data_IF_494780456251
#
_entry.id   IF_494780456251
#
_cell.length_a   1.000
_cell.length_b   1.000
_cell.length_c   1.000
_cell.angle_alpha   90.00
_cell.angle_beta   90.00
_cell.angle_gamma   90.00
#
_symmetry.space_group_name_H-M   'P 1'
#
loop_
_entity.id
_entity.type
_entity.pdbx_description
1 polymer ?
#
# COMPACT_ATOMS: atom_id res chain seq x y z
N UNK A 1 15.55 -30.70 -48.40
CA UNK A 1 15.80 -29.31 -48.15
C UNK A 1 16.83 -28.78 -48.23
N UNK A 2 17.11 -27.33 -48.71
CA UNK A 2 18.51 -26.62 -48.81
C UNK A 2 19.09 -26.43 -47.83
N UNK A 3 20.48 -26.47 -47.38
CA UNK A 3 20.77 -26.52 -46.29
C UNK A 3 21.05 -25.11 -45.82
N UNK A 4 20.80 -23.81 -46.44
CA UNK A 4 20.56 -23.05 -46.31
C UNK A 4 19.26 -22.92 -45.21
N UNK A 5 18.44 -23.51 -44.99
CA UNK A 5 17.05 -23.12 -44.47
C UNK A 5 17.26 -24.16 -43.36
N UNK A 6 18.04 -25.07 -43.48
CA UNK A 6 18.71 -26.03 -41.93
C UNK A 6 20.22 -24.91 -41.26
N UNK A 7 20.46 -23.86 -41.51
CA UNK A 7 20.93 -22.78 -40.92
C UNK A 7 20.42 -21.90 -40.51
N UNK A 8 19.48 -21.06 -41.22
CA UNK A 8 17.93 -20.37 -40.78
C UNK A 8 17.22 -20.48 -39.58
N UNK A 9 16.96 -21.70 -39.59
CA UNK A 9 16.25 -22.60 -38.56
C UNK A 9 16.55 -22.23 -37.42
N UNK A 10 18.38 -22.85 -37.55
CA UNK A 10 19.03 -22.63 -35.88
C UNK A 10 19.48 -21.23 -35.50
N UNK A 11 19.39 -20.39 -36.26
CA UNK A 11 19.64 -19.02 -36.27
C UNK A 11 18.33 -18.56 -35.60
N UNK A 12 17.03 -18.73 -36.12
CA UNK A 12 15.93 -18.59 -35.65
C UNK A 12 15.59 -18.68 -33.83
N UNK A 13 16.19 -20.33 -34.08
CA UNK A 13 16.35 -20.77 -32.22
C UNK A 13 17.20 -20.28 -31.45
N UNK A 14 18.30 -19.82 -32.28
CA UNK A 14 19.41 -18.93 -31.47
C UNK A 14 18.83 -18.05 -30.74
N UNK A 15 18.33 -17.25 -31.42
CA UNK A 15 17.51 -15.73 -31.23
C UNK A 15 16.54 -15.95 -29.79
N UNK A 16 15.83 -17.06 -30.59
CA UNK A 16 14.83 -17.25 -29.45
C UNK A 16 15.18 -17.69 -27.65
N UNK A 17 16.36 -18.18 -28.11
CA UNK A 17 17.19 -18.98 -26.80
C UNK A 17 17.89 -17.90 -25.77
N UNK A 18 18.32 -16.85 -26.87
CA UNK A 18 18.96 -15.62 -26.17
C UNK A 18 18.10 -14.86 -25.88
N UNK A 19 16.96 -14.41 -26.47
CA UNK A 19 15.59 -13.61 -25.95
C UNK A 19 15.22 -14.14 -24.76
N UNK A 20 15.14 -14.86 -24.35
CA UNK A 20 14.20 -15.58 -23.20
C UNK A 20 14.77 -14.83 -22.17
N UNK A 21 15.65 -14.72 -21.74
CA UNK A 21 16.65 -14.13 -20.70
C UNK A 21 16.38 -12.60 -20.15
N UNK A 22 15.47 -11.79 -20.86
CA UNK A 22 15.55 -10.31 -20.42
C UNK A 22 14.08 -10.04 -19.77
N UNK A 23 13.07 -10.90 -19.82
CA UNK A 23 11.73 -10.48 -19.82
C UNK A 23 11.45 -10.14 -17.64
N UNK A 24 12.16 -10.69 -17.21
CA UNK A 24 12.03 -10.80 -15.72
C UNK A 24 12.91 -9.90 -14.69
N UNK A 25 13.37 -8.97 -14.94
CA UNK A 25 13.76 -7.74 -14.04
C UNK A 25 12.85 -6.82 -13.74
N UNK A 26 11.29 -7.02 -13.69
CA UNK A 26 10.63 -6.04 -12.76
C UNK A 26 10.02 -6.84 -11.63
N UNK A 27 10.03 -8.35 -11.22
CA UNK A 27 9.77 -8.93 -10.37
C UNK A 27 10.10 -8.58 -8.49
N UNK A 28 11.52 -8.46 -8.71
CA UNK A 28 12.07 -7.54 -7.24
C UNK A 28 11.70 -6.22 -6.86
N UNK A 29 11.65 -5.39 -7.53
CA UNK A 29 10.92 -4.11 -6.97
C UNK A 29 9.75 -4.40 -6.56
N UNK A 30 9.01 -5.28 -6.87
CA UNK A 30 7.29 -5.08 -5.99
C UNK A 30 7.29 -5.47 -4.85
N UNK A 31 8.51 -6.77 -4.58
CA UNK A 31 8.45 -7.26 -3.49
C UNK A 31 9.15 -6.69 -2.16
N UNK A 32 10.21 -5.69 -2.29
CA UNK A 32 11.17 -5.30 -1.55
C UNK A 32 10.18 -4.04 -1.24
N UNK A 33 9.07 -3.06 -2.45
CA UNK A 33 7.68 -2.20 -2.25
C UNK A 33 6.98 -2.76 -0.75
N UNK A 34 6.49 -3.98 -1.46
CA UNK A 34 5.43 -4.66 -0.21
C UNK A 34 6.09 -5.06 1.00
N UNK A 35 7.03 -5.61 1.45
CA UNK A 35 7.59 -5.85 2.26
C UNK A 35 8.09 -4.58 3.23
N UNK A 36 8.10 -3.30 2.64
CA UNK A 36 8.77 -1.78 3.49
C UNK A 36 7.27 -1.42 3.82
N UNK A 37 5.81 -1.85 2.99
CA UNK A 37 4.78 -0.97 3.47
C UNK A 37 4.29 -1.90 4.25
N UNK A 38 4.24 -3.51 4.63
CA UNK A 38 3.91 -4.19 5.77
C UNK A 38 5.06 -3.85 6.97
N UNK A 39 5.89 -3.65 6.58
CA UNK A 39 6.67 -3.53 8.25
C UNK A 39 6.56 -1.63 8.50
N UNK A 40 6.12 -1.11 7.61
CA UNK A 40 5.56 0.42 7.96
C UNK A 40 4.69 0.33 8.63
N UNK A 41 3.64 -0.36 7.91
CA UNK A 41 1.95 -0.43 8.52
C UNK A 41 2.52 -1.24 9.89
N UNK A 42 3.21 -1.88 10.30
CA UNK A 42 3.29 -2.99 11.58
C UNK A 42 3.57 -1.65 12.57
N UNK A 43 4.85 -1.03 12.15
CA UNK A 43 5.23 -0.13 13.15
C UNK A 43 4.44 1.13 13.34
N UNK A 44 3.87 1.81 12.62
CA UNK A 44 2.36 2.75 12.48
C UNK A 44 1.03 2.49 12.99
N UNK A 45 1.16 1.04 13.39
CA UNK A 45 -0.51 0.67 14.25
C UNK A 45 0.01 -0.31 15.09
N UNK A 46 1.61 -0.26 15.53
CA UNK A 46 1.64 -0.78 17.08
C UNK A 46 1.52 0.07 17.93
N UNK A 47 0.05 0.47 18.11
CA UNK A 47 -0.13 1.47 19.92
C UNK A 47 -0.82 1.18 20.48
N UNK A 48 -0.68 1.31 21.62
CA UNK A 48 -1.62 0.67 22.88
C UNK A 48 -3.01 1.06 22.55
N UNK A 49 -4.12 -0.02 22.46
CA UNK A 49 -5.32 0.50 22.26
C UNK A 49 -5.61 0.70 23.51
N UNK A 50 -6.37 2.02 24.16
CA UNK A 50 -7.61 1.85 25.35
C UNK A 50 -8.87 1.55 25.45
N UNK A 51 -9.83 0.55 25.87
CA UNK A 51 -10.66 0.04 25.68
C UNK A 51 -11.90 1.03 25.84
N UNK A 52 -11.40 1.73 26.67
CA UNK A 52 -12.30 3.17 27.30
C UNK A 52 -12.66 4.01 26.41
N UNK A 53 -11.58 4.21 25.43
CA UNK A 53 -11.48 5.05 24.47
C UNK A 53 -11.68 4.74 23.06
N UNK A 54 -11.48 3.38 22.72
CA UNK A 54 -12.41 2.87 21.45
C UNK A 54 -14.17 2.94 22.28
N UNK A 55 -14.47 2.94 23.31
CA UNK A 55 -15.95 2.51 23.82
C UNK A 55 -16.38 4.15 23.15
N UNK A 56 -15.75 5.35 23.80
CA UNK A 56 -16.03 6.37 23.40
C UNK A 56 -16.56 7.22 21.72
N UNK A 57 -15.53 6.49 20.96
CA UNK A 57 -15.45 6.58 19.92
C UNK A 57 -16.37 6.42 18.98
N UNK A 58 -16.61 4.97 19.43
CA UNK A 58 -17.49 4.01 18.74
C UNK A 58 -18.84 4.51 19.48
N UNK A 59 -19.57 4.72 20.82
CA UNK A 59 -20.71 5.34 20.90
C UNK A 59 -20.55 7.03 20.44
N UNK A 60 -19.77 7.93 20.26
CA UNK A 60 -19.60 9.20 19.90
C UNK A 60 -19.90 9.72 18.07
N UNK A 61 -19.26 8.59 17.20
CA UNK A 61 -19.68 8.26 15.90
C UNK A 61 -21.16 8.99 15.49
N UNK A 62 -21.27 9.97 14.53
CA UNK A 62 -22.53 10.37 14.00
C UNK A 62 -22.67 9.33 13.15
N UNK A 63 -23.68 9.17 11.83
CA UNK A 63 -24.35 8.25 11.14
C UNK A 63 -23.30 8.75 10.10
N UNK A 64 -23.21 10.42 9.86
CA UNK A 64 -22.13 10.88 8.77
C UNK A 64 -20.91 10.79 8.71
N UNK A 65 -20.38 10.21 10.21
CA UNK A 65 -19.12 9.79 9.97
C UNK A 65 -18.33 11.07 10.86
N UNK A 66 -18.83 12.06 11.20
CA UNK A 66 -18.17 12.59 11.93
C UNK A 66 -17.83 12.26 13.45
N UNK A 67 -17.41 13.19 14.22
CA UNK A 67 -17.00 13.38 15.70
C UNK A 67 -17.68 14.44 15.96
N UNK A 68 -17.95 14.74 17.13
CA UNK A 68 -18.57 15.57 18.08
C UNK A 68 -17.22 16.11 18.92
N UNK A 69 -17.24 17.60 18.47
CA UNK A 69 -16.03 18.81 19.27
C UNK A 69 -14.83 18.53 18.50
N UNK A 70 -15.07 18.15 17.06
CA UNK A 70 -13.47 18.25 16.53
C UNK A 70 -14.38 19.49 14.97
N UNK A 71 -14.25 20.91 15.11
CA UNK A 71 -14.31 22.00 14.26
C UNK A 71 -13.78 21.34 12.75
N UNK A 72 -14.80 21.24 11.66
CA UNK A 72 -14.35 20.55 10.18
C UNK A 72 -14.30 21.43 9.18
N UNK A 73 -14.68 22.72 9.83
CA UNK A 73 -14.68 23.84 8.86
C UNK A 73 -13.06 24.68 9.00
N UNK A 74 -12.73 24.42 10.44
CA UNK A 74 -11.29 25.05 10.35
C UNK A 74 -10.10 24.33 9.64
N UNK A 75 -10.10 24.58 8.59
CA UNK A 75 -8.84 24.36 7.64
C UNK A 75 -7.44 25.18 7.75
N UNK A 76 -7.27 25.74 9.16
CA UNK A 76 -6.46 26.28 9.61
C UNK A 76 -4.97 26.08 9.60
N UNK A 77 -3.90 26.31 9.70
CA UNK A 77 -2.53 25.82 9.78
C UNK A 77 -2.07 25.63 11.38
N UNK A 78 -3.15 26.33 12.02
CA UNK A 78 -2.57 26.26 14.16
C UNK A 78 -3.98 25.82 14.75
N UNK A 79 -4.48 24.93 14.04
CA UNK A 79 -5.91 24.76 15.00
C UNK A 79 -6.21 23.39 14.28
N UNK A 80 -5.43 22.82 13.02
CA UNK A 80 -6.17 21.66 12.19
C UNK A 80 -6.23 20.25 13.32
N UNK A 81 -8.00 20.61 13.53
CA UNK A 81 -8.84 19.59 14.23
C UNK A 81 -9.08 18.23 13.85
N UNK A 82 -8.56 18.24 12.16
CA UNK A 82 -8.88 16.93 11.19
C UNK A 82 -7.88 15.87 11.69
N UNK A 83 -7.11 16.14 12.22
CA UNK A 83 -5.63 15.29 13.02
C UNK A 83 -6.69 14.22 14.07
N UNK A 84 -7.56 15.06 14.61
CA UNK A 84 -7.90 14.06 15.56
C UNK A 84 -9.21 13.15 15.03
N UNK A 85 -9.99 13.36 14.12
CA UNK A 85 -10.57 12.81 13.01
C UNK A 85 -9.54 11.49 13.09
N UNK A 86 -8.46 11.20 12.33
CA UNK A 86 -7.44 10.85 11.54
C UNK A 86 -7.29 9.45 12.82
N UNK A 87 -7.01 10.37 14.18
CA UNK A 87 -6.45 9.34 15.18
C UNK A 87 -7.81 8.41 15.59
N UNK A 88 -8.95 9.24 15.41
CA UNK A 88 -10.35 8.13 15.89
C UNK A 88 -10.29 7.08 14.62
N UNK A 89 -9.55 7.20 13.73
CA UNK A 89 -9.68 5.82 12.65
C UNK A 89 -8.52 5.20 12.81
N UNK A 90 -7.31 5.33 12.76
CA UNK A 90 -6.14 4.68 13.36
C UNK A 90 -6.73 3.91 15.07
N UNK A 91 -7.34 4.44 15.66
CA UNK A 91 -7.57 3.86 16.92
C UNK A 91 -8.53 2.56 16.77
N UNK A 92 -9.29 2.47 15.76
CA UNK A 92 -10.55 2.00 15.36
C UNK A 92 -9.88 0.95 13.85
N UNK A 93 -8.81 0.81 13.27
CA UNK A 93 -8.07 0.45 12.41
C UNK A 93 -7.26 -1.08 12.99
N UNK A 94 -6.58 -0.81 14.02
CA UNK A 94 -5.97 -1.53 15.03
C UNK A 94 -6.29 -2.45 15.97
#
# INVERSE_FOLDING_TARGET
MSKFGNYLWKILILICLLGMGTLDMQAGKDKDVAYLREKVTEQLLDMPISDKQIRTIVETVRPDGTWPGIDYVDVSRTAFQHVRHLNNLVQLAT
#
